data_IF_466617892951
#
_entry.id   IF_466617892951
#
_cell.length_a   1.000
_cell.length_b   1.000
_cell.length_c   1.000
_cell.angle_alpha   90.00
_cell.angle_beta   90.00
_cell.angle_gamma   90.00
#
_symmetry.space_group_name_H-M   'P 1'
#
loop_
_entity.id
_entity.type
_entity.pdbx_description
1 polymer ?
#
# COMPACT_ATOMS: atom_id res chain seq x y z
N UNK A 1 15.35 -6.45 -28.47
CA UNK A 1 16.08 -7.33 -27.48
C UNK A 1 17.16 -7.23 -26.28
N UNK A 2 17.15 -5.90 -26.30
CA UNK A 2 17.43 -5.58 -24.43
C UNK A 2 16.78 -5.68 -23.85
N UNK A 3 15.30 -5.59 -23.60
CA UNK A 3 14.43 -5.77 -23.01
C UNK A 3 13.77 -6.85 -22.33
N UNK A 4 14.18 -8.16 -23.83
CA UNK A 4 13.76 -9.37 -23.33
C UNK A 4 14.46 -9.99 -22.80
N UNK A 5 15.73 -9.51 -22.66
CA UNK A 5 16.94 -10.23 -21.86
C UNK A 5 16.74 -9.84 -20.69
N UNK A 6 16.63 -8.42 -20.33
CA UNK A 6 16.39 -7.83 -18.95
C UNK A 6 15.12 -8.90 -18.40
N UNK A 7 13.96 -8.68 -18.56
CA UNK A 7 12.49 -9.54 -18.07
C UNK A 7 13.35 -11.06 -17.95
N UNK A 8 14.14 -11.81 -19.20
CA UNK A 8 14.81 -13.28 -18.82
C UNK A 8 15.59 -13.17 -17.43
N UNK A 9 16.72 -11.94 -17.16
CA UNK A 9 17.21 -12.27 -15.90
C UNK A 9 17.02 -12.19 -14.60
N UNK A 10 15.55 -10.82 -14.77
CA UNK A 10 14.63 -10.63 -13.41
C UNK A 10 14.10 -11.84 -13.20
N UNK A 11 13.24 -12.79 -14.30
CA UNK A 11 12.81 -13.95 -14.39
C UNK A 11 13.79 -15.14 -13.64
N UNK A 12 14.79 -15.12 -14.22
CA UNK A 12 15.91 -16.18 -13.37
C UNK A 12 16.01 -16.01 -12.05
N UNK A 13 16.63 -14.82 -11.66
CA UNK A 13 16.34 -14.38 -10.49
C UNK A 13 15.48 -14.48 -9.65
N UNK A 14 14.39 -14.04 -10.49
CA UNK A 14 13.24 -14.07 -9.18
C UNK A 14 12.71 -15.57 -9.05
N UNK A 15 12.90 -16.49 -9.87
CA UNK A 15 12.51 -17.92 -9.77
C UNK A 15 13.81 -18.44 -8.55
N UNK A 16 14.68 -18.83 -8.88
CA UNK A 16 15.63 -19.04 -7.83
C UNK A 16 15.15 -18.06 -6.38
N UNK A 17 15.10 -16.89 -6.19
CA UNK A 17 14.55 -16.37 -5.21
C UNK A 17 13.31 -16.95 -4.11
N UNK A 18 11.92 -17.28 -5.51
CA UNK A 18 10.93 -17.99 -4.41
C UNK A 18 11.37 -18.78 -4.51
N UNK A 19 11.82 -20.08 -5.22
CA UNK A 19 12.23 -21.32 -4.91
C UNK A 19 13.00 -21.66 -3.42
N UNK A 20 13.72 -20.55 -3.19
CA UNK A 20 14.45 -20.54 -1.63
C UNK A 20 13.52 -19.65 -0.72
N UNK A 21 13.13 -19.32 -0.98
CA UNK A 21 11.61 -19.10 0.14
C UNK A 21 10.98 -19.97 0.13
N UNK A 22 10.62 -20.94 -0.39
CA UNK A 22 9.51 -22.19 -0.24
C UNK A 22 10.53 -23.37 0.16
N UNK A 23 11.81 -23.77 0.36
CA UNK A 23 12.24 -24.30 0.45
C UNK A 23 12.56 -24.43 2.14
N UNK A 24 13.10 -22.82 2.06
CA UNK A 24 13.98 -22.52 3.39
C UNK A 24 12.71 -21.89 4.29
N UNK A 25 11.92 -21.33 3.71
CA UNK A 25 11.36 -19.93 4.39
C UNK A 25 9.55 -20.34 4.82
N UNK A 26 9.60 -21.61 4.20
CA UNK A 26 7.87 -22.14 4.44
C UNK A 26 7.92 -22.77 5.84
N UNK A 27 8.68 -22.89 6.55
CA UNK A 27 8.29 -22.75 8.35
C UNK A 27 7.33 -21.61 9.03
N UNK A 28 8.21 -20.32 8.47
CA UNK A 28 7.70 -19.42 9.14
C UNK A 28 5.99 -18.75 9.31
N UNK A 29 4.92 -19.61 8.38
CA UNK A 29 3.49 -19.74 8.77
C UNK A 29 3.15 -19.75 9.77
N UNK A 30 3.91 -20.54 10.38
CA UNK A 30 3.33 -20.93 12.35
C UNK A 30 3.72 -20.31 12.93
N UNK A 31 4.13 -19.07 12.99
CA UNK A 31 3.99 -18.25 13.70
C UNK A 31 3.50 -16.79 13.24
N UNK A 32 2.19 -16.96 12.47
CA UNK A 32 1.20 -15.47 12.84
C UNK A 32 1.15 -15.32 14.31
N UNK A 33 1.90 -14.10 14.61
CA UNK A 33 1.82 -13.75 16.29
C UNK A 33 -0.07 -13.97 16.49
N UNK A 34 -0.12 -15.13 17.59
CA UNK A 34 -1.97 -14.60 17.82
C UNK A 34 -2.11 -13.21 18.42
N UNK A 35 -2.97 -12.36 17.89
CA UNK A 35 -3.52 -11.08 17.43
C UNK A 35 -3.77 -10.72 19.05
N UNK A 36 -4.29 -11.18 19.74
CA UNK A 36 -4.51 -11.32 21.23
C UNK A 36 -3.11 -11.31 22.20
N UNK A 37 -2.22 -11.93 21.73
CA UNK A 37 -1.40 -12.30 22.64
C UNK A 37 0.11 -11.01 22.91
N UNK A 38 -0.66 -10.30 22.45
CA UNK A 38 0.40 -9.01 22.51
C UNK A 38 0.55 -7.91 23.51
N UNK A 39 1.63 -7.23 24.04
CA UNK A 39 1.15 -6.50 25.21
C UNK A 39 -0.03 -5.53 24.79
N UNK A 40 -0.28 -5.45 26.05
CA UNK A 40 -1.19 -4.20 26.51
C UNK A 40 -0.91 -2.63 26.08
N UNK A 41 -1.69 -1.62 25.57
CA UNK A 41 -1.34 -0.62 25.01
C UNK A 41 -1.24 0.36 26.37
N UNK A 42 -0.81 1.30 26.40
CA UNK A 42 -0.61 2.04 27.55
C UNK A 42 -1.95 3.27 27.22
N UNK A 43 -2.66 3.18 25.93
CA UNK A 43 -4.00 3.76 25.74
C UNK A 43 -5.25 2.94 25.65
N UNK A 44 -4.61 1.51 25.90
CA UNK A 44 -5.95 0.64 26.06
C UNK A 44 -6.65 1.02 27.23
N UNK A 45 -6.66 1.19 28.30
CA UNK A 45 -7.61 2.41 29.47
C UNK A 45 -8.23 3.35 29.09
N UNK A 46 -7.74 4.43 27.81
CA UNK A 46 -8.55 5.82 27.76
C UNK A 46 -9.61 5.32 27.47
N UNK A 47 -10.18 6.40 27.41
CA UNK A 47 -11.63 6.57 26.46
C UNK A 47 -11.47 7.53 25.39
N UNK A 48 -12.35 7.27 24.84
CA UNK A 48 -12.60 8.63 23.34
C UNK A 48 -12.04 10.13 23.63
N UNK A 49 -12.76 10.68 24.27
CA UNK A 49 -12.40 11.62 25.20
C UNK A 49 -10.97 12.09 25.31
N UNK A 50 -10.54 11.12 26.18
CA UNK A 50 -8.87 11.42 26.70
C UNK A 50 -7.73 10.95 25.69
N UNK A 51 -8.18 10.36 24.61
CA UNK A 51 -7.23 10.36 23.19
C UNK A 51 -7.69 11.51 22.25
N UNK A 52 -8.58 12.43 22.52
CA UNK A 52 -8.77 13.46 21.63
C UNK A 52 -8.23 15.03 22.39
N UNK A 53 -8.44 14.69 23.80
CA UNK A 53 -7.49 15.77 24.41
C UNK A 53 -6.21 15.79 24.21
N UNK A 54 -5.52 14.34 24.08
CA UNK A 54 -4.04 14.45 24.03
C UNK A 54 -3.45 14.59 22.60
N UNK A 55 -4.41 14.64 21.27
CA UNK A 55 -4.40 14.88 20.43
C UNK A 55 -4.49 16.28 20.20
N UNK A 56 -5.07 16.90 20.76
CA UNK A 56 -5.57 18.50 20.84
C UNK A 56 -4.20 18.92 21.73
N UNK A 57 -3.34 18.66 23.04
CA UNK A 57 -2.29 19.16 23.66
C UNK A 57 -1.11 18.69 22.70
N UNK A 58 -1.25 17.91 21.55
CA UNK A 58 0.09 17.09 20.75
C UNK A 58 0.27 18.17 19.86
N UNK A 59 -1.12 18.90 19.12
CA UNK A 59 -1.25 19.81 18.19
C UNK A 59 -0.75 21.28 18.65
N UNK A 60 -0.98 21.60 19.82
CA UNK A 60 -0.58 23.04 20.10
C UNK A 60 0.83 22.98 20.46
N UNK A 61 0.97 22.01 21.05
CA UNK A 61 2.88 21.58 21.52
C UNK A 61 3.61 21.10 20.49
N UNK A 62 3.26 21.37 19.05
CA UNK A 62 3.98 21.16 17.77
C UNK A 62 4.53 19.62 17.78
N UNK A 63 3.73 18.52 18.19
CA UNK A 63 4.41 17.24 18.07
C UNK A 63 3.92 16.09 17.01
N UNK A 64 3.69 17.03 15.92
CA UNK A 64 3.60 16.70 14.27
C UNK A 64 4.76 16.06 13.68
N UNK A 65 4.30 14.77 13.05
CA UNK A 65 5.47 14.32 12.36
C UNK A 65 5.54 14.88 11.17
N UNK A 66 6.56 16.09 10.53
CA UNK A 66 6.80 16.94 9.89
C UNK A 66 7.28 15.34 7.94
N UNK A 67 7.33 14.52 8.07
CA UNK A 67 7.14 13.60 7.27
C UNK A 67 5.52 13.06 6.60
N UNK A 68 4.61 13.47 7.62
CA UNK A 68 3.17 13.49 7.47
C UNK A 68 2.46 14.47 6.68
N UNK A 69 3.04 15.67 6.25
CA UNK A 69 2.53 16.75 5.48
C UNK A 69 2.05 16.55 4.18
N UNK A 70 0.11 16.99 4.20
CA UNK A 70 -0.48 16.33 2.77
C UNK A 70 0.18 17.37 1.79
N UNK A 71 -0.89 17.35 0.64
CA UNK A 71 -0.69 17.82 -0.12
C UNK A 71 -1.35 19.52 -0.37
N UNK A 72 -1.40 20.01 0.88
CA UNK A 72 -2.11 21.20 1.55
C UNK A 72 -1.46 21.72 2.40
N UNK A 73 0.07 21.00 2.50
CA UNK A 73 0.98 21.77 3.56
C UNK A 73 0.67 21.08 4.89
N UNK A 74 -0.71 20.33 5.42
CA UNK A 74 -1.15 20.13 6.62
C UNK A 74 -0.75 18.67 7.61
N UNK A 75 0.09 18.64 8.48
CA UNK A 75 0.44 18.07 9.35
C UNK A 75 -0.91 16.59 9.73
N UNK A 76 -0.44 15.70 9.59
CA UNK A 76 -1.66 14.58 9.36
C UNK A 76 -1.26 13.53 10.44
N UNK A 77 -0.36 13.32 11.11
CA UNK A 77 0.21 12.64 12.04
C UNK A 77 0.79 13.46 13.36
N UNK A 78 0.27 12.89 14.17
CA UNK A 78 0.79 13.50 15.86
C UNK A 78 0.63 12.43 17.20
N UNK A 79 2.10 12.40 17.73
CA UNK A 79 2.34 11.19 18.61
C UNK A 79 2.01 12.43 19.83
N UNK A 80 1.17 11.53 20.27
CA UNK A 80 0.48 11.55 21.70
C UNK A 80 0.87 10.98 23.27
N UNK A 81 1.86 10.41 22.70
CA UNK A 81 2.86 8.81 23.72
C UNK A 81 4.01 9.02 23.03
N UNK A 82 4.94 7.95 23.61
CA UNK A 82 6.16 7.52 23.19
C UNK A 82 6.04 6.28 22.51
N UNK A 83 5.08 6.02 21.95
CA UNK A 83 4.45 5.15 21.75
C UNK A 83 3.06 4.51 20.36
N UNK A 84 2.43 6.21 20.82
CA UNK A 84 1.32 5.84 20.08
C UNK A 84 0.99 7.10 19.04
N UNK A 85 0.68 7.08 17.78
CA UNK A 85 0.47 8.53 17.44
C UNK A 85 -1.23 7.96 16.78
N UNK A 86 -1.78 9.31 16.46
CA UNK A 86 -2.88 9.57 16.16
C UNK A 86 -2.50 9.85 14.81
N UNK A 87 -3.61 9.42 14.35
CA UNK A 87 -3.41 9.72 12.34
C UNK A 87 -5.32 10.30 12.17
N UNK A 88 -4.90 11.78 11.85
CA UNK A 88 -6.36 12.35 10.73
C UNK A 88 -6.47 12.03 9.65
N UNK A 89 -7.64 11.34 9.23
CA UNK A 89 -7.62 11.19 7.81
C UNK A 89 -9.29 11.63 7.57
N UNK A 90 -9.75 12.34 6.06
CA UNK A 90 -10.99 12.87 5.48
C UNK A 90 -11.44 10.93 5.11
N UNK A 91 -12.98 11.01 5.62
CA UNK A 91 -13.57 10.25 5.29
C UNK A 91 -13.82 9.97 3.65
N UNK A 92 -13.62 8.90 3.12
CA UNK A 92 -13.79 8.38 1.41
C UNK A 92 -14.81 7.96 0.93
N UNK A 93 -15.78 7.80 1.91
CA UNK A 93 -17.24 7.29 1.98
C UNK A 93 -18.25 8.80 1.72
N UNK A 94 -19.15 9.06 0.55
CA UNK A 94 -20.05 10.19 0.53
C UNK A 94 -21.22 9.68 1.29
N UNK A 95 -21.98 8.29 1.94
CA UNK A 95 -23.00 7.75 2.02
C UNK A 95 -23.31 7.26 3.31
N UNK A 96 -22.46 6.73 4.17
CA UNK A 96 -22.58 5.74 5.12
C UNK A 96 -22.28 7.04 6.65
N UNK A 97 -22.97 6.48 7.89
CA UNK A 97 -23.42 7.38 9.36
C UNK A 97 -21.68 6.83 10.14
N UNK A 98 -21.19 5.50 9.59
CA UNK A 98 -20.25 4.85 10.15
C UNK A 98 -18.80 4.57 9.28
N UNK A 99 -18.09 5.61 9.87
CA UNK A 99 -16.86 5.59 8.45
C UNK A 99 -15.89 4.93 9.56
N UNK A 100 -15.36 3.57 9.01
CA UNK A 100 -14.31 3.70 9.61
C UNK A 100 -12.88 3.74 8.33
N UNK A 101 -11.99 4.40 8.65
CA UNK A 101 -10.97 4.74 7.83
C UNK A 101 -10.51 3.45 7.41
N UNK A 102 -10.15 3.72 5.70
CA UNK A 102 -9.56 2.61 4.66
C UNK A 102 -8.79 2.06 5.35
N UNK A 103 -7.76 2.61 5.05
CA UNK A 103 -6.16 2.32 6.14
C UNK A 103 -6.16 1.49 7.08
N UNK A 104 -7.08 1.95 8.10
CA UNK A 104 -7.39 1.27 9.54
C UNK A 104 -7.82 -0.38 8.89
N UNK A 105 -8.81 -0.11 8.61
CA UNK A 105 -9.59 -1.45 8.00
C UNK A 105 -8.41 -2.49 7.26
N UNK A 106 -7.49 -2.00 6.03
CA UNK A 106 -6.57 -2.66 5.53
C UNK A 106 -5.38 -2.62 6.40
N UNK A 107 -5.09 -2.02 7.43
CA UNK A 107 -3.97 -2.62 8.12
C UNK A 107 -4.31 -3.58 8.84
N UNK A 108 -5.26 -3.40 9.74
CA UNK A 108 -6.03 -4.85 10.16
C UNK A 108 -6.39 -6.14 9.89
N UNK A 109 -6.50 -6.25 8.22
CA UNK A 109 -6.73 -6.94 7.21
C UNK A 109 -5.24 -7.79 7.12
N UNK A 110 -4.24 -6.89 6.69
CA UNK A 110 -3.23 -7.43 6.40
C UNK A 110 -2.27 -8.37 7.20
N UNK A 111 -2.24 -7.58 9.11
CA UNK A 111 -1.73 -8.11 10.43
C UNK A 111 -2.35 -9.21 10.64
N UNK A 112 -3.49 -9.61 10.06
CA UNK A 112 -4.38 -10.70 10.63
C UNK A 112 -3.99 -11.82 9.18
N UNK A 113 -3.53 -11.33 8.14
CA UNK A 113 -3.12 -12.51 6.82
C UNK A 113 -1.97 -12.97 6.46
N UNK A 114 -1.10 -12.22 7.15
CA UNK A 114 0.00 -12.01 6.29
C UNK A 114 1.45 -11.48 7.85
N UNK A 115 2.47 -11.95 7.48
CA UNK A 115 3.42 -11.70 8.66
C UNK A 115 4.40 -10.61 8.79
N UNK A 116 3.69 -9.28 7.60
CA UNK A 116 4.05 -8.32 7.34
C UNK A 116 3.88 -7.29 8.67
N UNK A 117 5.04 -7.03 9.19
CA UNK A 117 5.02 -5.62 10.26
C UNK A 117 4.21 -4.70 9.71
N UNK A 118 2.80 -4.49 10.52
CA UNK A 118 2.18 -2.93 9.58
C UNK A 118 2.26 -2.30 11.53
N UNK A 119 1.88 -0.88 11.74
CA UNK A 119 1.36 -0.46 12.62
C UNK A 119 -0.08 -1.30 13.07
N UNK A 120 -0.17 -1.69 14.58
CA UNK A 120 -1.64 -2.15 14.80
C UNK A 120 -2.21 -0.87 14.69
N UNK A 121 -3.43 -1.08 14.59
CA UNK A 121 -4.72 0.00 15.37
C UNK A 121 -5.24 -0.24 16.46
N UNK A 122 -5.03 0.49 17.58
CA UNK A 122 -5.34 0.97 18.84
C UNK A 122 -6.95 1.63 18.97
N UNK A 123 -7.38 2.15 18.00
CA UNK A 123 -8.84 3.18 18.44
C UNK A 123 -8.86 3.81 17.18
N UNK A 124 -10.15 3.31 16.84
CA UNK A 124 -10.86 4.38 15.95
C UNK A 124 -11.79 5.61 17.03
N UNK A 125 -11.20 7.07 16.16
CA UNK A 125 -12.34 7.63 17.19
C UNK A 125 -13.07 8.57 16.39
N UNK A 126 -14.33 8.76 16.63
CA UNK A 126 -15.58 9.47 16.02
C UNK A 126 -15.50 10.73 16.79
N UNK A 127 -15.44 11.90 16.19
CA UNK A 127 -15.61 13.30 16.98
C UNK A 127 -17.00 14.11 16.25
N UNK A 128 -18.16 14.21 16.86
CA UNK A 128 -19.05 14.75 16.43
C UNK A 128 -19.33 15.96 16.24
N UNK A 129 -17.84 17.22 16.44
CA UNK A 129 -17.77 18.25 15.94
C UNK A 129 -17.09 18.01 15.27
N UNK A 130 -16.43 17.60 14.28
CA UNK A 130 -15.68 17.87 12.86
C UNK A 130 -16.76 16.30 12.00
N UNK A 131 -17.83 16.84 11.00
CA UNK A 131 -18.24 15.80 10.20
C UNK A 131 -17.45 15.61 8.99
N UNK A 132 -17.03 14.45 8.61
CA UNK A 132 -16.18 13.95 7.46
C UNK A 132 -14.93 13.84 7.94
N UNK A 133 -14.29 14.24 9.28
CA UNK A 133 -12.89 14.02 9.47
C UNK A 133 -12.90 12.16 10.58
N UNK A 134 -11.87 11.54 10.19
CA UNK A 134 -11.80 10.50 10.93
C UNK A 134 -10.23 10.58 11.50
N UNK A 135 -10.34 10.11 12.96
CA UNK A 135 -8.72 9.96 13.44
C UNK A 135 -9.29 8.55 14.32
N UNK A 136 -7.59 8.15 14.32
CA UNK A 136 -7.49 6.67 14.36
C UNK A 136 -6.12 6.46 15.66
N UNK A 137 -5.75 6.23 16.40
CA UNK A 137 -4.90 5.99 17.11
C UNK A 137 -4.25 4.64 16.87
N UNK A 138 -2.57 4.82 16.75
CA UNK A 138 -2.25 3.28 16.14
C UNK A 138 -0.70 3.73 16.94
N UNK A 139 -0.20 2.28 17.14
CA UNK A 139 1.42 2.16 17.29
C UNK A 139 2.51 2.80 16.52
N UNK A 140 3.42 3.47 17.30
CA UNK A 140 4.41 4.29 16.41
C UNK A 140 5.67 3.50 16.28
N UNK A 141 6.10 3.15 15.01
CA UNK A 141 6.65 2.89 14.86
C UNK A 141 8.58 3.64 14.54
N UNK A 142 9.25 2.72 15.47
CA UNK A 142 10.45 3.97 15.74
C UNK A 142 11.51 3.53 14.41
N UNK A 143 11.37 4.06 13.17
CA UNK A 143 12.50 3.52 12.33
C UNK A 143 12.72 5.07 11.40
N UNK A 144 13.39 4.70 10.27
CA UNK A 144 13.45 5.82 9.17
C UNK A 144 12.88 5.09 8.01
N UNK A 145 12.25 6.40 7.52
CA UNK A 145 12.07 6.09 5.51
C UNK A 145 13.12 5.42 5.39
N UNK A 146 12.87 4.76 4.60
CA UNK A 146 13.35 4.05 3.67
C UNK A 146 14.63 5.51 2.61
N UNK A 147 13.31 5.99 1.98
CA UNK A 147 13.92 7.17 1.12
C UNK A 147 15.05 7.84 2.00
N UNK A 148 15.22 7.94 3.03
CA UNK A 148 16.68 8.56 4.27
C UNK A 148 17.61 7.97 4.28
N UNK A 149 17.70 6.37 4.44
CA UNK A 149 18.14 5.59 4.29
C UNK A 149 18.92 4.81 3.01
N UNK A 150 18.23 4.62 2.47
CA UNK A 150 18.48 4.18 1.11
C UNK A 150 20.08 4.69 0.23
N UNK A 151 20.42 5.78 0.53
CA UNK A 151 21.85 6.02 -0.08
C UNK A 151 22.68 5.70 0.81
N UNK A 152 22.63 5.42 1.71
CA UNK A 152 23.48 4.90 2.97
C UNK A 152 23.51 3.51 3.13
N UNK A 153 22.85 2.50 2.47
CA UNK A 153 22.62 1.35 2.86
C UNK A 153 23.57 0.46 1.60
N UNK A 154 24.29 -0.41 2.29
CA UNK A 154 25.16 -1.19 1.03
C UNK A 154 24.38 -1.47 0.18
N UNK A 155 25.25 -3.05 -0.42
CA UNK A 155 24.46 -3.51 -1.66
C UNK A 155 23.81 -4.72 -0.64
N UNK A 156 24.33 -5.24 -0.23
CA UNK A 156 23.74 -6.47 0.82
C UNK A 156 22.73 -5.49 1.61
N UNK A 157 22.75 -4.51 1.98
CA UNK A 157 21.13 -3.60 2.35
C UNK A 157 20.46 -3.95 1.61
N UNK A 158 20.04 -3.44 0.59
CA UNK A 158 19.65 -2.74 -0.61
C UNK A 158 18.96 -4.66 -0.97
N UNK A 159 19.61 -5.46 -1.39
CA UNK A 159 18.87 -6.74 -1.36
C UNK A 159 18.25 -7.14 -0.62
N UNK A 160 18.85 -7.10 0.93
CA UNK A 160 18.08 -7.19 1.80
C UNK A 160 16.81 -6.92 1.79
N UNK A 161 16.46 -6.24 1.49
CA UNK A 161 14.73 -4.90 1.55
C UNK A 161 14.30 -5.21 0.24
N UNK A 162 14.88 -5.37 -0.85
CA UNK A 162 14.19 -6.02 -2.15
C UNK A 162 13.44 -7.39 -1.64
N UNK A 163 14.59 -8.32 -0.96
CA UNK A 163 13.86 -9.58 -1.04
C UNK A 163 12.79 -9.79 0.06
N UNK A 164 13.20 -9.00 1.41
CA UNK A 164 11.77 -8.83 2.44
C UNK A 164 10.12 -8.65 1.43
N UNK A 165 10.23 -7.46 0.63
CA UNK A 165 9.52 -7.16 -0.10
C UNK A 165 9.01 -7.54 -1.24
N UNK A 166 9.60 -8.46 -1.61
CA UNK A 166 9.47 -9.83 -2.67
C UNK A 166 8.40 -10.53 -2.10
N UNK A 167 9.26 -10.91 -0.36
CA UNK A 167 8.16 -12.27 0.33
C UNK A 167 7.26 -11.37 0.66
N UNK A 168 7.02 -9.85 0.98
CA UNK A 168 5.69 -9.41 1.33
C UNK A 168 4.65 -9.63 0.10
N UNK A 169 4.71 -9.24 -1.13
CA UNK A 169 4.45 -9.33 -2.23
C UNK A 169 3.61 -10.35 -2.48
N UNK A 170 4.45 -11.97 -2.31
CA UNK A 170 4.06 -13.06 -2.14
C UNK A 170 2.90 -13.06 -1.02
N UNK A 171 3.44 -13.16 -0.31
CA UNK A 171 2.54 -13.17 1.04
C UNK A 171 0.91 -12.25 1.03
N UNK A 172 1.12 -11.14 0.16
CA UNK A 172 -0.08 -10.08 0.24
C UNK A 172 -1.24 -11.09 -1.15
N UNK A 173 -0.09 -11.42 -2.26
CA UNK A 173 -0.82 -12.35 -3.17
C UNK A 173 -1.56 -13.55 -2.96
N UNK A 174 -1.01 -14.21 -2.27
CA UNK A 174 -1.30 -15.67 -1.26
C UNK A 174 -3.00 -15.45 -0.90
N UNK A 175 -3.00 -14.11 -0.09
CA UNK A 175 -4.43 -14.05 0.35
C UNK A 175 -5.68 -14.38 -0.33
N UNK A 176 -6.21 -15.34 0.10
CA UNK A 176 -7.74 -15.78 -0.37
C UNK A 176 -8.90 -15.13 0.63
N UNK A 177 -9.70 -14.14 -0.02
CA UNK A 177 -10.64 -13.80 0.18
C UNK A 177 -12.45 -13.19 -0.32
N UNK A 178 -12.93 -13.66 -0.15
CA UNK A 178 -14.13 -13.71 -0.87
C UNK A 178 -13.73 -12.26 -1.64
N UNK A 179 -13.73 -10.93 -0.36
CA UNK A 179 -13.74 -9.13 -1.17
C UNK A 179 -12.65 -9.48 -2.34
N UNK A 180 -11.97 -10.26 -2.85
CA UNK A 180 -10.81 -10.71 -3.92
C UNK A 180 -11.90 -10.55 -5.39
N UNK A 181 -13.70 -10.11 -5.28
CA UNK A 181 -14.29 -10.96 -6.01
C UNK A 181 -14.81 -8.83 -6.48
N UNK A 182 -14.74 -8.16 -5.68
CA UNK A 182 -15.12 -6.91 -5.88
C UNK A 182 -13.41 -6.17 -5.96
N UNK A 183 -13.32 -5.11 -6.95
CA UNK A 183 -12.11 -4.65 -7.14
C UNK A 183 -12.23 -2.91 -6.21
N UNK A 184 -10.70 -2.46 -6.01
CA UNK A 184 -10.91 -1.56 -4.92
C UNK A 184 -10.74 -1.44 -3.05
N UNK A 185 -11.05 -0.83 -2.59
CA UNK A 185 -10.51 -0.62 -1.33
C UNK A 185 -11.61 -1.69 -0.48
N UNK A 186 -11.19 -2.31 0.91
CA UNK A 186 -11.97 -2.96 1.45
C UNK A 186 -12.87 -2.52 1.67
N UNK A 187 -14.28 -2.85 2.10
CA UNK A 187 -15.57 -2.98 2.36
C UNK A 187 -16.42 -3.64 1.71
N UNK A 188 -17.65 -3.37 2.02
CA UNK A 188 -19.09 -4.44 1.96
C UNK A 188 -19.55 -3.73 0.35
N UNK A 189 -19.23 -2.45 -0.01
CA UNK A 189 -19.94 -2.21 -1.10
C UNK A 189 -18.69 -1.80 -2.12
N UNK A 190 -18.62 -1.65 -3.77
CA UNK A 190 -18.04 -1.06 -3.90
C UNK A 190 -17.12 0.04 -3.47
N UNK A 191 -16.04 0.48 -3.41
CA UNK A 191 -15.27 1.21 -2.86
C UNK A 191 -14.48 2.66 -3.78
N UNK A 192 -14.49 3.91 -3.89
CA UNK A 192 -13.74 4.81 -4.35
C UNK A 192 -12.35 4.48 -4.74
N UNK A 193 -11.90 3.61 -6.14
CA UNK A 193 -10.75 3.17 -6.34
C UNK A 193 -9.46 4.85 -5.91
N UNK A 194 -8.70 4.80 -5.62
CA UNK A 194 -7.74 5.47 -5.77
C UNK A 194 -5.86 5.41 -5.89
N UNK A 195 -5.22 5.97 -7.13
CA UNK A 195 -4.20 5.74 -7.32
C UNK A 195 -3.71 6.27 -8.89
N UNK A 196 -2.11 6.52 -8.88
CA UNK A 196 -1.42 7.56 -9.68
C UNK A 196 -1.98 6.18 -11.07
N UNK A 197 -2.44 4.92 -11.05
CA UNK A 197 -3.01 4.30 -12.15
C UNK A 197 -4.34 5.31 -12.72
N UNK A 198 -5.11 5.57 -11.86
CA UNK A 198 -6.24 6.11 -11.85
C UNK A 198 -6.40 7.62 -12.38
N UNK A 199 -5.44 8.33 -12.61
CA UNK A 199 -5.17 9.83 -13.11
C UNK A 199 -5.61 10.44 -12.55
N UNK A 200 -5.48 10.62 -10.56
CA UNK A 200 -6.36 11.32 -10.06
C UNK A 200 -7.44 11.19 -10.02
N UNK A 201 -8.59 10.52 -10.92
CA UNK A 201 -10.12 10.51 -11.16
C UNK A 201 -10.11 10.43 -9.96
N UNK A 202 -10.85 11.09 -9.24
CA UNK A 202 -11.77 10.55 -7.73
C UNK A 202 -13.21 10.12 -8.05
N UNK A 203 -13.70 9.21 -7.63
CA UNK A 203 -15.15 8.65 -8.59
C UNK A 203 -15.15 7.82 -9.16
N UNK A 204 -14.41 6.93 -9.43
CA UNK A 204 -14.63 5.24 -9.87
C UNK A 204 -14.38 4.12 -8.72
N UNK A 205 -15.23 3.66 -8.80
CA UNK A 205 -15.53 2.40 -7.87
C UNK A 205 -16.20 1.10 -8.81
N UNK A 206 -16.17 0.31 -8.97
CA UNK A 206 -16.43 -0.93 -10.04
C UNK A 206 -16.99 -1.74 -9.53
N UNK A 207 -18.43 -1.70 -9.57
CA UNK A 207 -19.20 -3.42 -9.13
C UNK A 207 -18.82 -4.76 -9.69
N UNK A 208 -17.69 -5.29 -10.38
CA UNK A 208 -17.34 -6.45 -10.67
C UNK A 208 -15.72 -6.24 -11.13
N UNK A 209 -15.00 -6.98 -11.62
CA UNK A 209 -13.84 -6.99 -12.52
C UNK A 209 -13.90 -6.78 -13.69
N UNK A 210 -14.57 -6.70 -14.22
CA UNK A 210 -15.54 -6.93 -15.89
C UNK A 210 -15.44 -5.00 -15.76
N UNK A 211 -16.08 -4.36 -15.29
CA UNK A 211 -16.43 -3.55 -14.91
C UNK A 211 -14.55 -2.47 -15.12
N UNK A 212 -13.98 -3.03 -13.76
CA UNK A 212 -12.97 -2.68 -14.08
C UNK A 212 -12.18 -2.27 -15.47
N UNK A 213 -11.77 -3.61 -15.91
CA UNK A 213 -11.61 -4.01 -17.41
C UNK A 213 -12.03 -2.95 -18.12
N UNK A 214 -13.32 -3.32 -18.88
CA UNK A 214 -13.68 -1.95 -19.56
C UNK A 214 -13.64 -0.53 -19.10
N UNK A 215 -13.71 0.21 -17.94
CA UNK A 215 -12.55 1.37 -17.89
C UNK A 215 -11.59 1.50 -18.31
N UNK A 216 -10.48 0.85 -17.85
CA UNK A 216 -9.37 0.83 -18.34
C UNK A 216 -9.23 0.48 -20.06
N UNK A 217 -10.04 -0.18 -20.71
CA UNK A 217 -10.03 -0.61 -21.88
C UNK A 217 -10.70 0.85 -22.62
N UNK A 218 -12.00 1.26 -22.16
CA UNK A 218 -12.47 2.35 -22.88
C UNK A 218 -11.19 3.70 -22.98
N UNK A 219 -10.70 3.85 -21.70
CA UNK A 219 -9.85 5.18 -21.55
C UNK A 219 -8.75 5.27 -22.54
N UNK A 220 -8.14 3.80 -22.81
CA UNK A 220 -7.07 3.46 -23.55
C UNK A 220 -7.62 3.73 -25.22
N UNK A 221 -8.55 3.31 -25.32
CA UNK A 221 -9.39 3.04 -26.87
C UNK A 221 -9.78 5.01 -27.02
N UNK A 222 -9.87 5.45 -26.43
CA UNK A 222 -10.25 7.03 -26.30
C UNK A 222 -8.91 7.79 -26.49
N UNK A 223 -7.87 7.46 -25.86
CA UNK A 223 -6.91 7.76 -25.78
C UNK A 223 -5.82 8.03 -27.45
N UNK A 224 -5.75 6.43 -27.63
CA UNK A 224 -5.54 6.07 -29.19
C UNK A 224 -5.98 6.31 -30.52
N UNK A 225 -7.86 6.67 -29.90
CA UNK A 225 -8.62 7.36 -31.15
C UNK A 225 -7.95 8.62 -31.43
N UNK A 226 -7.97 9.67 -30.16
CA UNK A 226 -7.42 10.67 -30.48
C UNK A 226 -6.11 11.00 -30.86
N UNK A 227 -5.05 9.70 -30.57
CA UNK A 227 -3.44 9.92 -30.83
C UNK A 227 -3.42 9.44 -32.57
N UNK A 228 -4.94 9.46 -32.98
CA UNK A 228 -5.05 8.42 -34.76
C UNK A 228 -4.31 7.22 -34.80
N UNK A 229 -4.32 6.55 -33.82
CA UNK A 229 -3.62 5.12 -33.27
C UNK A 229 -4.50 4.25 -33.57
N UNK A 230 -4.18 2.88 -34.20
CA UNK A 230 -5.26 1.60 -34.17
C UNK A 230 -5.53 1.58 -32.73
N UNK A 231 -6.57 0.53 -32.57
CA UNK A 231 -6.89 -0.43 -31.74
C UNK A 231 -6.17 -1.41 -31.40
N UNK A 232 -5.79 -1.29 -30.13
CA UNK A 232 -4.62 -2.26 -29.58
C UNK A 232 -4.83 -3.76 -29.58
N UNK A 233 -4.36 -4.77 -29.87
CA UNK A 233 -4.43 -6.23 -29.84
C UNK A 233 -4.11 -7.03 -28.86
N UNK A 234 -3.09 -6.26 -28.09
CA UNK A 234 -2.93 -6.25 -26.40
C UNK A 234 -3.96 -6.14 -25.69
N UNK A 235 -4.58 -7.37 -24.80
CA UNK A 235 -5.38 -7.13 -23.57
C UNK A 235 -4.37 -7.59 -22.49
N UNK A 236 -4.25 -5.77 -21.49
CA UNK A 236 -3.22 -6.64 -20.30
C UNK A 236 -4.25 -7.91 -19.33
N UNK A 237 -5.24 -8.17 -19.41
CA UNK A 237 -6.08 -8.72 -18.61
C UNK A 237 -6.74 -10.04 -18.90
N UNK A 238 -6.22 -10.04 -20.17
CA UNK A 238 -6.83 -11.80 -20.57
C UNK A 238 -6.22 -12.97 -19.91
N UNK A 239 -5.81 -12.95 -18.51
CA UNK A 239 -5.02 -13.86 -17.73
C UNK A 239 -5.16 -13.75 -16.14
N UNK A 240 -5.82 -12.33 -15.69
CA UNK A 240 -6.25 -11.94 -14.78
C UNK A 240 -7.77 -12.97 -14.06
N UNK A 241 -7.64 -13.89 -13.39
CA UNK A 241 -8.15 -14.99 -13.28
C UNK A 241 -9.09 -14.53 -11.78
N UNK A 242 -8.73 -13.43 -10.92
CA UNK A 242 -8.79 -13.16 -9.71
C UNK A 242 -7.88 -12.02 -9.23
N UNK A 243 -8.36 -11.11 -8.22
CA UNK A 243 -7.46 -9.94 -8.03
C UNK A 243 -7.05 -10.54 -7.03
N UNK A 244 -5.88 -9.72 -6.44
CA UNK A 244 -4.85 -9.85 -4.85
C UNK A 244 -5.15 -8.33 -3.91
N UNK A 245 -4.68 -8.80 -3.38
CA UNK A 245 -4.37 -7.50 -2.62
C UNK A 245 -3.24 -6.83 -2.62
N UNK A 246 -3.21 -5.18 -2.63
CA UNK A 246 -2.11 -4.58 -3.08
C UNK A 246 -2.11 -3.36 -2.41
N UNK A 247 -0.87 -2.74 -2.32
CA UNK A 247 -0.31 -1.61 -1.77
C UNK A 247 -0.91 -0.57 -2.54
N UNK A 248 -0.97 -0.58 -3.57
CA UNK A 248 -1.18 0.69 -4.35
C UNK A 248 -0.30 2.38 -4.33
N UNK A 249 0.64 1.93 -3.22
CA UNK A 249 1.36 3.37 -3.02
C UNK A 249 2.78 3.35 -2.18
N UNK A 250 3.49 1.61 -2.44
CA UNK A 250 4.49 1.11 -1.92
C UNK A 250 5.24 1.81 -2.63
N UNK A 251 5.75 3.17 -2.00
CA UNK A 251 7.17 4.02 -2.22
C UNK A 251 8.12 3.95 -1.12
N UNK A 252 8.61 4.73 -1.09
CA UNK A 252 10.49 4.47 -0.29
C UNK A 252 10.03 5.71 1.12
N UNK A 253 8.63 5.95 0.86
CA UNK A 253 8.54 6.94 1.87
C UNK A 253 7.95 5.96 2.78
N UNK A 254 6.74 4.71 2.32
CA UNK A 254 6.15 4.37 2.88
C UNK A 254 6.31 3.03 3.28
N UNK A 255 7.77 2.95 3.59
CA UNK A 255 8.99 1.84 4.30
C UNK A 255 9.30 2.39 5.09
N UNK A 256 9.24 1.78 6.38
CA UNK A 256 10.23 2.20 7.30
C UNK A 256 11.12 1.08 7.77
N UNK A 257 12.63 1.26 7.97
CA UNK A 257 13.62 0.38 8.69
C UNK A 257 13.55 0.88 10.32
N UNK A 258 12.80 0.02 10.89
CA UNK A 258 12.99 0.11 11.68
C UNK A 258 14.05 -0.30 13.05
N UNK A 259 13.99 0.32 14.38
CA UNK A 259 15.20 0.09 15.12
C UNK A 259 15.42 -1.67 15.35
N UNK A 260 13.86 -2.57 15.44
CA UNK A 260 13.95 -3.59 15.46
C UNK A 260 14.59 -4.45 14.25
N UNK A 261 14.95 -3.89 13.32
CA UNK A 261 15.59 -4.73 12.01
C UNK A 261 14.56 -5.03 11.47
N UNK A 262 13.20 -4.91 11.34
CA UNK A 262 12.20 -5.16 10.86
C UNK A 262 11.57 -3.94 9.56
N UNK A 263 11.33 -4.77 8.33
CA UNK A 263 10.99 -3.88 6.95
C UNK A 263 9.36 -3.71 7.58
N UNK A 264 8.85 -2.29 7.47
CA UNK A 264 7.36 -2.52 8.49
C UNK A 264 7.01 -1.32 7.14
N UNK A 265 5.84 -1.80 6.68
CA UNK A 265 5.03 -1.13 5.58
C UNK A 265 3.89 -0.69 6.08
N UNK A 266 4.24 0.99 5.92
CA UNK A 266 2.66 1.93 6.32
C UNK A 266 2.14 2.51 5.49
N UNK A 267 1.18 3.61 5.96
CA UNK A 267 0.37 3.98 4.57
C UNK A 267 -0.60 3.17 3.63
N UNK A 268 -1.79 2.43 4.38
CA UNK A 268 -1.91 1.48 3.53
C UNK A 268 -3.79 2.20 2.47
N UNK A 269 -4.00 3.42 2.63
CA UNK A 269 -4.83 4.14 2.24
C UNK A 269 -5.23 4.08 0.89
N UNK A 270 -4.39 3.48 0.25
CA UNK A 270 -4.71 3.34 -1.27
C UNK A 270 -5.08 1.82 -1.76
N UNK A 271 -4.22 0.85 -0.51
CA UNK A 271 -4.50 -0.43 -1.09
C UNK A 271 -6.25 -0.64 -1.04
N UNK A 272 -5.65 -2.18 -1.62
CA UNK A 272 -7.23 -3.09 -2.45
C UNK A 272 -7.04 -4.38 -2.88
N UNK A 273 -8.57 -4.64 -3.34
CA UNK A 273 -7.68 -6.22 -4.29
C UNK A 273 -8.09 -5.40 -5.64
N UNK A 274 -7.34 -5.65 -6.25
CA UNK A 274 -6.42 -5.34 -7.88
C UNK A 274 -6.05 -6.50 -8.42
N UNK A 275 -5.35 -6.18 -9.93
CA UNK A 275 -4.93 -6.99 -11.02
C UNK A 275 -3.64 -7.09 -10.31
N UNK A 276 -2.28 -8.20 -10.24
CA UNK A 276 -1.53 -8.60 -9.74
C UNK A 276 -0.31 -7.68 -10.07
N UNK A 277 -0.68 -7.08 -11.48
CA UNK A 277 0.15 -6.39 -12.00
C UNK A 277 0.68 -4.57 -11.81
N UNK A 278 -1.33 -4.10 -11.04
CA UNK A 278 -1.42 -3.12 -10.46
C UNK A 278 -0.18 -2.26 -9.23
N UNK A 279 0.57 -3.07 -8.55
CA UNK A 279 1.43 -3.20 -7.67
C UNK A 279 2.55 -2.49 -8.54
N UNK A 280 2.99 -3.26 -9.29
CA UNK A 280 4.54 -2.63 -10.11
C UNK A 280 3.74 -1.84 -10.74
N UNK A 281 3.08 -1.25 -11.93
CA UNK A 281 2.75 -0.17 -11.94
C UNK A 281 2.63 0.90 -10.84
N UNK A 282 2.25 0.44 -10.04
CA UNK A 282 1.89 1.93 -9.25
C UNK A 282 3.30 2.10 -8.60
N UNK A 283 4.04 1.32 -7.85
CA UNK A 283 5.42 1.65 -7.45
C UNK A 283 6.20 2.50 -8.54
N UNK A 284 5.84 2.04 -10.03
CA UNK A 284 6.31 3.08 -10.51
C UNK A 284 6.46 4.70 -11.00
N UNK A 285 5.50 4.65 -11.12
CA UNK A 285 4.42 5.79 -11.01
C UNK A 285 4.78 6.53 -9.67
N UNK A 286 4.49 6.15 -8.37
CA UNK A 286 4.72 6.73 -7.06
C UNK A 286 6.48 7.00 -7.02
N UNK A 287 7.62 6.80 -7.61
CA UNK A 287 8.59 6.98 -8.06
C UNK A 287 8.76 7.86 -8.85
N UNK A 288 8.65 7.69 -10.06
CA UNK A 288 8.67 8.69 -11.01
C UNK A 288 8.16 10.17 -10.49
N UNK A 289 7.18 10.20 -9.69
CA UNK A 289 6.39 11.35 -8.74
C UNK A 289 7.38 11.80 -7.64
N UNK A 290 8.00 11.22 -7.23
CA UNK A 290 9.15 11.47 -6.01
C UNK A 290 10.65 11.43 -6.11
N UNK A 291 10.80 11.19 -7.58
CA UNK A 291 12.35 11.83 -8.17
C UNK A 291 13.23 10.24 -7.15
N UNK A 292 12.39 9.25 -7.34
CA UNK A 292 12.96 8.35 -6.90
C UNK A 292 14.74 7.39 -7.32
N UNK A 293 15.25 7.33 -6.16
CA UNK A 293 16.86 6.83 -6.96
C UNK A 293 16.76 5.59 -7.95
N UNK A 294 17.42 5.86 -8.88
CA UNK A 294 17.25 4.69 -9.98
C UNK A 294 17.81 3.59 -9.51
N UNK A 295 18.70 2.88 -8.34
CA UNK A 295 19.02 1.89 -7.62
C UNK A 295 17.68 1.36 -6.98
N UNK A 296 16.30 2.39 -6.78
CA UNK A 296 15.60 1.86 -6.19
C UNK A 296 14.57 0.63 -7.19
N UNK A 297 14.45 2.17 -8.60
CA UNK A 297 13.43 1.32 -9.80
C UNK A 297 13.91 -0.07 -10.22
N UNK A 298 15.31 -0.24 -10.26
CA UNK A 298 15.97 -1.14 -11.02
C UNK A 298 15.35 -2.43 -9.90
N UNK A 299 15.21 -2.17 -7.94
CA UNK A 299 14.59 -3.31 -7.33
C UNK A 299 13.08 -3.84 -8.23
N UNK A 300 11.94 -2.38 -8.44
CA UNK A 300 10.48 -2.84 -8.61
C UNK A 300 10.39 -3.99 -9.33
N UNK A 301 11.17 -4.43 -10.21
CA UNK A 301 10.67 -5.81 -11.27
C UNK A 301 11.13 -7.05 -10.70
N UNK A 302 11.92 -6.62 -9.12
CA UNK A 302 12.29 -8.04 -8.87
C UNK A 302 11.36 -8.31 -7.91
N UNK A 303 10.64 -7.45 -6.73
CA UNK A 303 9.98 -6.96 -6.22
C UNK A 303 8.71 -7.32 -6.45
N UNK A 304 7.80 -6.89 -7.65
CA UNK A 304 6.86 -7.07 -8.14
C UNK A 304 6.47 -7.67 -9.48
N UNK A 305 7.21 -8.57 -10.28
CA UNK A 305 7.30 -8.70 -11.32
C UNK A 305 7.68 -7.99 -11.82
N UNK A 306 8.48 -8.27 -13.12
CA UNK A 306 8.46 -7.30 -14.35
C UNK A 306 7.04 -6.99 -15.31
N UNK A 307 6.07 -6.60 -15.10
CA UNK A 307 4.96 -6.26 -15.99
C UNK A 307 5.27 -5.17 -16.91
N UNK A 308 6.43 -5.64 -17.57
CA UNK A 308 6.98 -4.34 -18.90
C UNK A 308 5.61 -4.16 -19.16
N UNK A 309 5.02 -5.64 -20.44
CA UNK A 309 4.23 -5.01 -21.13
C UNK A 309 2.66 -4.07 -20.82
N UNK A 310 2.29 -4.89 -19.85
CA UNK A 310 1.03 -4.15 -19.05
C UNK A 310 1.38 -2.89 -18.22
N UNK A 311 2.70 -2.58 -17.81
CA UNK A 311 3.10 -0.95 -17.62
C UNK A 311 3.20 0.00 -19.25
N UNK A 312 3.77 -0.47 -20.34
CA UNK A 312 3.65 -0.01 -21.93
C UNK A 312 2.10 0.25 -22.09
N UNK A 313 1.54 -0.75 -22.13
CA UNK A 313 -0.27 -0.50 -22.43
C UNK A 313 -0.50 0.58 -22.20
N UNK A 314 -0.32 0.66 -20.61
CA UNK A 314 -1.01 2.17 -20.14
C UNK A 314 -0.56 3.17 -20.38
N UNK A 315 0.89 3.43 -20.28
CA UNK A 315 1.72 4.59 -20.85
C UNK A 315 1.52 4.79 -22.25
N UNK A 316 2.07 4.27 -23.07
CA UNK A 316 1.98 4.06 -24.53
C UNK A 316 0.53 4.16 -25.44
N UNK A 317 -0.35 4.84 -25.02
CA UNK A 317 -2.03 5.12 -25.16
C UNK A 317 -2.64 5.75 -25.47
#
# INVERSE_FOLDING_TARGET
MKDVSLVVAYKLVIYLADFLEDVFWSQNQAQLKDPDSEEASEVDHWDDETIWKKYCEAVRSQQGLAESIDGYGQIQIFRITDKVIVKQTLGRTFDDAVQVPHEALAMEFVRKHTSIPVPRILRTIHNKGTEGELFYAMDFVDGQQLRHVWPTLSIWGKLRVAWTLRSYIRQLRRINSTLSSVPGPLGDKPQTCIGFIFEGKRQTSFPSMEALFAWFHGIINMRRTRARLPPTEYDPFHDCKRMVMTHMDLNMRNILVGKDSRIWIIDWDWSGFYPEWFEYVSMFYAEKFTNGPVSWMRCIPFVTDPYIKRRRWLEES
#
